data_IF_479265494419
#
_entry.id   IF_479265494419
#
_cell.length_a   1.000
_cell.length_b   1.000
_cell.length_c   1.000
_cell.angle_alpha   90.00
_cell.angle_beta   90.00
_cell.angle_gamma   90.00
#
_symmetry.space_group_name_H-M   'P 1'
#
loop_
_entity.id
_entity.type
_entity.pdbx_description
1 polymer ?
#
# COMPACT_ATOMS: atom_id res chain seq x y z
N UNK A 1 3.63 -28.33 -9.13
CA UNK A 1 4.53 -28.44 -8.18
C UNK A 1 4.27 -28.63 -6.42
N UNK A 2 2.76 -29.12 -6.34
CA UNK A 2 2.53 -29.04 -4.89
C UNK A 2 3.02 -30.57 -4.08
N UNK A 3 3.68 -31.81 -5.19
CA UNK A 3 3.48 -33.11 -4.31
C UNK A 3 5.05 -32.89 -3.12
N UNK A 4 5.50 -32.04 -2.69
CA UNK A 4 6.32 -32.02 -1.89
C UNK A 4 6.67 -31.45 -0.88
N UNK A 5 5.58 -31.00 -0.54
CA UNK A 5 5.22 -30.22 1.06
C UNK A 5 4.93 -31.33 1.76
N UNK A 6 5.29 -31.94 3.13
CA UNK A 6 4.53 -31.96 3.78
C UNK A 6 4.97 -31.17 4.96
N UNK A 7 3.78 -30.74 5.74
CA UNK A 7 3.69 -30.16 6.79
C UNK A 7 3.50 -30.56 7.76
N UNK A 8 4.49 -30.82 8.85
CA UNK A 8 5.04 -31.27 10.37
C UNK A 8 4.53 -29.85 11.17
N UNK A 9 3.29 -29.95 11.66
CA UNK A 9 2.94 -29.04 13.27
C UNK A 9 3.56 -30.08 14.09
N UNK A 10 4.72 -29.47 14.75
CA UNK A 10 5.37 -30.26 15.88
C UNK A 10 5.20 -29.39 16.85
N UNK A 11 4.46 -29.90 17.85
CA UNK A 11 4.99 -29.06 19.56
C UNK A 11 5.65 -29.72 20.12
N UNK A 12 6.55 -28.92 20.10
CA UNK A 12 8.23 -29.35 21.36
C UNK A 12 8.47 -28.72 22.14
N UNK A 13 8.18 -28.57 23.20
CA UNK A 13 8.38 -27.93 24.56
C UNK A 13 10.49 -27.78 24.60
N UNK A 14 10.62 -28.68 24.61
CA UNK A 14 11.83 -29.32 25.06
C UNK A 14 13.13 -28.46 23.57
N UNK A 15 14.42 -28.21 23.87
CA UNK A 15 15.82 -27.60 22.83
C UNK A 15 15.97 -28.97 21.93
N UNK A 16 16.46 -29.93 22.74
CA UNK A 16 16.81 -30.83 22.10
C UNK A 16 15.79 -31.87 20.99
N UNK A 17 14.76 -31.73 20.97
CA UNK A 17 13.27 -32.56 20.53
C UNK A 17 13.19 -31.78 19.18
N UNK A 18 13.59 -30.17 19.05
CA UNK A 18 13.43 -29.37 18.31
C UNK A 18 14.84 -29.41 17.58
N UNK A 19 15.58 -29.75 17.57
CA UNK A 19 16.61 -29.36 17.40
C UNK A 19 16.99 -31.10 16.25
N UNK A 20 16.90 -32.47 16.84
CA UNK A 20 16.27 -33.60 16.31
C UNK A 20 15.27 -33.20 14.88
N UNK A 21 14.56 -32.81 15.17
CA UNK A 21 13.37 -32.36 13.99
C UNK A 21 14.70 -31.23 12.72
N UNK A 22 15.18 -30.40 13.25
CA UNK A 22 16.00 -29.51 12.47
C UNK A 22 16.92 -30.40 11.51
N UNK A 23 17.71 -31.47 12.35
CA UNK A 23 18.54 -32.30 11.75
C UNK A 23 18.26 -32.83 10.81
N UNK A 24 17.07 -33.80 10.90
CA UNK A 24 16.18 -34.91 10.33
C UNK A 24 15.57 -34.20 8.75
N UNK A 25 15.42 -32.67 9.25
CA UNK A 25 15.00 -32.07 7.46
C UNK A 25 16.07 -31.50 6.92
N UNK A 26 16.93 -31.34 8.01
CA UNK A 26 18.45 -31.04 6.89
C UNK A 26 19.07 -32.12 6.46
N UNK A 27 19.14 -33.21 6.65
CA UNK A 27 19.64 -34.28 6.50
C UNK A 27 18.96 -35.02 5.09
N UNK A 28 17.24 -34.10 5.18
CA UNK A 28 16.67 -34.90 3.80
C UNK A 28 16.65 -33.82 2.76
N UNK A 29 17.55 -32.65 3.44
CA UNK A 29 17.11 -31.66 1.71
C UNK A 29 16.02 -30.77 1.99
N UNK A 30 15.01 -30.52 3.10
CA UNK A 30 13.79 -30.35 3.05
C UNK A 30 14.26 -29.17 4.19
N UNK A 31 13.07 -27.66 3.95
CA UNK A 31 13.14 -26.76 4.56
C UNK A 31 12.28 -26.88 6.18
N UNK A 32 13.11 -26.10 7.07
CA UNK A 32 12.47 -26.28 8.71
C UNK A 32 12.71 -24.85 8.91
N UNK A 33 11.33 -24.72 9.49
CA UNK A 33 11.00 -23.26 10.17
C UNK A 33 10.71 -23.38 11.75
N UNK A 34 11.19 -22.49 12.70
CA UNK A 34 10.86 -22.81 13.93
C UNK A 34 10.30 -21.59 14.16
N UNK A 35 8.50 -22.11 14.69
CA UNK A 35 7.77 -20.58 14.63
C UNK A 35 7.57 -20.79 16.46
N UNK A 36 8.54 -19.65 16.79
CA UNK A 36 7.94 -19.06 18.23
C UNK A 36 6.41 -18.36 18.47
N UNK A 37 5.35 -19.17 19.17
CA UNK A 37 4.16 -18.49 19.78
C UNK A 37 4.15 -18.04 21.27
N UNK A 38 5.16 -16.69 21.13
CA UNK A 38 4.94 -16.01 22.11
C UNK A 38 3.36 -15.46 23.19
N UNK A 39 3.24 -16.16 24.20
CA UNK A 39 2.22 -16.00 24.94
C UNK A 39 2.58 -15.91 26.10
N UNK A 40 2.24 -14.95 27.28
CA UNK A 40 2.68 -15.17 28.40
C UNK A 40 1.72 -16.12 28.64
N UNK A 41 1.68 -16.85 30.55
CA UNK A 41 1.22 -17.98 30.66
C UNK A 41 0.01 -17.55 31.45
N UNK A 42 -0.32 -16.12 31.79
CA UNK A 42 -1.45 -16.09 32.54
C UNK A 42 -2.52 -15.51 31.58
N UNK A 43 -2.09 -14.89 29.94
CA UNK A 43 -3.12 -14.92 28.91
C UNK A 43 -3.56 -16.18 28.33
N UNK A 44 -2.43 -17.41 28.66
CA UNK A 44 -2.77 -18.87 28.05
C UNK A 44 -3.76 -19.28 29.17
N UNK A 45 -3.72 -18.67 30.24
CA UNK A 45 -5.13 -19.39 31.60
C UNK A 45 -5.88 -18.63 31.29
N UNK A 46 -5.64 -17.32 31.11
CA UNK A 46 -6.90 -16.64 30.34
C UNK A 46 -7.99 -16.96 29.65
N UNK A 47 -7.36 -17.68 28.68
CA UNK A 47 -7.64 -18.43 27.07
C UNK A 47 -8.34 -19.29 27.49
N UNK A 48 -8.36 -20.40 28.22
CA UNK A 48 -8.35 -21.17 28.55
C UNK A 48 -9.85 -22.18 27.76
N UNK A 49 -10.14 -21.93 26.55
CA UNK A 49 -10.59 -22.63 26.04
C UNK A 49 -11.48 -23.83 26.19
N UNK A 50 -10.77 -24.55 26.70
CA UNK A 50 -11.17 -26.23 26.66
C UNK A 50 -11.02 -26.71 28.80
N UNK A 51 -10.44 -25.77 29.32
CA UNK A 51 -10.41 -26.06 30.40
C UNK A 51 -8.94 -26.79 30.90
N UNK A 52 -8.11 -27.19 30.12
CA UNK A 52 -7.03 -27.42 29.86
C UNK A 52 -6.32 -27.57 31.54
N UNK A 53 -5.67 -26.18 31.21
CA UNK A 53 -4.83 -25.04 32.21
C UNK A 53 -5.47 -25.34 33.81
N UNK A 54 -6.75 -25.03 33.73
CA UNK A 54 -7.48 -25.24 35.27
C UNK A 54 -7.48 -26.37 36.01
N UNK A 55 -7.32 -27.56 34.76
CA UNK A 55 -7.47 -28.85 35.42
C UNK A 55 -6.03 -29.41 35.54
N UNK A 56 -5.14 -28.86 34.99
CA UNK A 56 -3.70 -29.06 35.16
C UNK A 56 -3.17 -28.41 36.63
N UNK A 57 -3.85 -27.02 36.53
CA UNK A 57 -3.59 -26.49 38.14
C UNK A 57 -4.11 -27.15 39.20
N UNK A 58 -5.09 -28.04 39.03
CA UNK A 58 -5.93 -28.74 39.84
C UNK A 58 -5.20 -30.26 40.02
N UNK A 59 -4.10 -30.86 39.63
CA UNK A 59 -3.67 -32.12 39.07
C UNK A 59 -4.04 -32.96 38.76
N UNK A 60 -5.10 -33.06 37.82
CA UNK A 60 -5.90 -33.68 37.47
C UNK A 60 -5.02 -34.21 36.16
N UNK A 61 -4.52 -33.28 35.19
CA UNK A 61 -3.45 -33.58 34.04
C UNK A 61 -2.05 -33.10 34.90
N UNK A 62 -1.29 -34.06 35.01
CA UNK A 62 0.37 -34.35 34.76
C UNK A 62 0.86 -33.80 33.71
N UNK A 63 2.32 -33.32 33.69
CA UNK A 63 3.15 -33.66 32.66
C UNK A 63 2.55 -32.02 31.86
N UNK A 64 2.06 -31.26 32.03
CA UNK A 64 1.32 -30.01 31.17
C UNK A 64 2.55 -29.01 31.47
N UNK A 65 2.63 -28.44 30.13
CA UNK A 65 4.12 -27.62 29.38
C UNK A 65 3.49 -26.47 30.11
N UNK A 66 4.87 -25.52 31.04
CA UNK A 66 4.24 -24.33 31.74
C UNK A 66 3.88 -24.08 32.61
N UNK A 67 2.92 -25.52 33.70
CA UNK A 67 2.72 -25.84 34.65
C UNK A 67 3.51 -26.48 35.27
N UNK A 68 3.76 -28.09 35.56
CA UNK A 68 4.60 -28.99 35.97
C UNK A 68 5.28 -29.50 35.11
N UNK A 69 5.46 -29.03 33.61
CA UNK A 69 7.22 -29.09 32.82
C UNK A 69 7.33 -28.01 32.32
N UNK A 70 8.80 -27.74 32.46
CA UNK A 70 9.08 -26.78 31.84
C UNK A 70 9.11 -26.45 30.30
N UNK A 71 9.11 -25.13 29.77
CA UNK A 71 8.99 -24.75 28.26
C UNK A 71 10.51 -24.20 27.87
N UNK A 72 11.33 -24.53 27.22
CA UNK A 72 12.40 -24.05 26.86
C UNK A 72 12.31 -22.80 25.85
N UNK A 73 11.87 -21.69 25.66
CA UNK A 73 12.38 -20.63 24.85
C UNK A 73 13.16 -21.09 23.61
N UNK A 74 12.81 -21.04 22.51
CA UNK A 74 13.59 -21.03 21.43
C UNK A 74 15.19 -19.73 21.45
N UNK A 75 16.11 -20.50 21.11
CA UNK A 75 17.26 -18.66 20.94
C UNK A 75 16.75 -18.24 19.75
N UNK A 76 16.80 -18.86 18.38
CA UNK A 76 16.69 -18.67 17.55
C UNK A 76 15.59 -19.20 16.46
N UNK A 77 14.44 -18.77 16.97
CA UNK A 77 12.80 -19.14 15.93
C UNK A 77 13.08 -18.14 14.55
N UNK A 78 12.79 -18.81 13.95
CA UNK A 78 12.87 -18.03 12.36
C UNK A 78 11.62 -16.88 12.28
N UNK A 79 10.77 -17.47 13.24
CA UNK A 79 9.36 -16.35 13.28
C UNK A 79 8.64 -16.20 15.06
N UNK A 80 8.81 -15.00 15.29
CA UNK A 80 8.26 -14.96 16.52
C UNK A 80 6.67 -14.51 16.21
N UNK A 81 5.52 -15.09 16.99
CA UNK A 81 4.61 -14.44 16.89
C UNK A 81 3.87 -14.42 18.40
N UNK A 82 3.65 -12.60 18.51
CA UNK A 82 3.11 -12.41 19.80
C UNK A 82 1.46 -12.54 19.69
N UNK A 83 1.06 -13.47 20.06
CA UNK A 83 -0.11 -13.04 19.99
C UNK A 83 -1.25 -12.46 21.24
N UNK A 84 -0.16 -11.39 22.06
CA UNK A 84 -1.22 -10.24 22.43
C UNK A 84 -1.11 -9.17 21.97
N UNK A 85 -2.50 -8.88 22.37
CA UNK A 85 -3.26 -8.31 20.98
C UNK A 85 -3.21 -7.80 19.42
N UNK A 86 -3.02 -9.23 18.77
CA UNK A 86 -3.17 -9.96 17.76
C UNK A 86 -4.72 -10.55 18.02
N UNK A 87 -5.02 -10.60 16.38
CA UNK A 87 -5.92 -11.29 16.15
C UNK A 87 -5.47 -12.62 15.58
N UNK A 88 -6.56 -13.95 15.51
CA UNK A 88 -6.37 -15.38 14.97
C UNK A 88 -5.79 -15.07 13.39
N UNK A 89 -6.37 -14.47 12.89
CA UNK A 89 -5.80 -13.76 11.37
C UNK A 89 -4.99 -13.33 11.48
N UNK A 90 -4.43 -12.06 12.22
CA UNK A 90 -3.34 -11.05 12.16
C UNK A 90 -2.33 -12.46 12.44
N UNK A 91 -2.25 -13.16 13.35
CA UNK A 91 -1.06 -14.21 13.83
C UNK A 91 -0.93 -14.82 12.52
N UNK A 92 -1.64 -15.78 11.92
CA UNK A 92 -1.86 -16.55 11.04
C UNK A 92 -0.90 -16.03 9.71
N UNK A 93 -1.49 -14.60 9.41
CA UNK A 93 -0.94 -14.22 8.42
C UNK A 93 0.78 -14.16 8.49
N UNK A 94 0.99 -13.68 9.77
CA UNK A 94 2.86 -13.72 9.63
C UNK A 94 3.17 -15.39 9.35
N UNK A 95 2.78 -16.06 10.15
CA UNK A 95 3.26 -17.42 9.17
C UNK A 95 2.84 -17.93 7.96
N UNK A 96 2.39 -17.08 7.37
CA UNK A 96 1.72 -17.40 5.58
C UNK A 96 2.72 -16.62 5.04
N UNK A 97 3.20 -14.97 5.62
CA UNK A 97 4.16 -14.33 4.88
C UNK A 97 5.54 -15.06 4.96
N UNK A 98 5.63 -15.24 6.24
CA UNK A 98 7.24 -15.83 6.48
C UNK A 98 7.18 -17.47 4.97
N UNK A 99 6.54 -18.09 5.29
CA UNK A 99 6.38 -19.13 4.16
C UNK A 99 6.57 -18.68 2.71
N UNK A 100 5.72 -17.93 2.52
CA UNK A 100 6.23 -17.02 1.01
C UNK A 100 7.24 -16.23 0.87
N UNK A 101 7.74 -15.52 1.75
CA UNK A 101 9.19 -14.95 1.78
C UNK A 101 10.49 -16.27 1.19
N UNK A 102 9.71 -17.43 1.89
CA UNK A 102 10.51 -18.58 1.86
C UNK A 102 10.95 -19.46 0.62
N UNK A 103 9.82 -18.83 -0.62
CA UNK A 103 9.01 -19.80 -1.83
C UNK A 103 8.94 -20.92 -0.86
N UNK A 104 7.83 -21.48 0.28
CA UNK A 104 7.16 -22.67 0.47
C UNK A 104 5.97 -22.49 -0.12
N UNK A 105 5.22 -21.27 0.49
CA UNK A 105 3.61 -21.16 -0.17
C UNK A 105 4.12 -20.02 -1.98
N UNK A 106 3.28 -20.77 -2.88
CA UNK A 106 3.43 -19.81 -4.06
C UNK A 106 2.45 -18.62 -2.59
N UNK A 107 2.88 -17.36 -3.24
CA UNK A 107 2.13 -16.09 -3.37
C UNK A 107 0.77 -16.67 -3.79
N UNK A 108 0.37 -16.33 -3.38
CA UNK A 108 -1.27 -17.12 -3.74
C UNK A 108 -1.47 -15.38 -3.80
N UNK A 109 -1.55 -15.10 -5.20
CA UNK A 109 -2.55 -14.08 -6.02
C UNK A 109 -3.86 -15.09 -5.57
N UNK A 110 -4.56 -14.66 -4.15
CA UNK A 110 -5.86 -15.02 -4.05
C UNK A 110 -6.15 -14.12 -5.46
N UNK A 111 -7.60 -14.84 -5.97
CA UNK A 111 -8.05 -13.74 -6.81
C UNK A 111 -8.80 -12.77 -5.81
N UNK A 112 -8.12 -12.35 -4.83
CA UNK A 112 -8.58 -11.45 -4.00
C UNK A 112 -8.45 -10.05 -4.81
N UNK A 113 -10.21 -9.61 -5.39
CA UNK A 113 -9.90 -8.34 -5.70
C UNK A 113 -9.35 -7.03 -5.01
N UNK A 114 -7.89 -7.32 -4.09
CA UNK A 114 -7.71 -6.29 -4.09
C UNK A 114 -6.55 -5.67 -4.28
N UNK A 115 -6.32 -4.30 -4.32
CA UNK A 115 -4.98 -3.81 -5.32
C UNK A 115 -4.05 -3.79 -4.03
N UNK A 116 -2.46 -4.59 -4.52
CA UNK A 116 -1.40 -4.31 -3.87
C UNK A 116 -1.33 -2.91 -2.85
N UNK A 117 -1.09 -2.85 -1.77
CA UNK A 117 -0.98 -1.80 -1.00
C UNK A 117 0.58 -1.80 -0.65
N UNK A 118 1.78 -1.04 -0.82
CA UNK A 118 2.85 -0.81 -0.44
C UNK A 118 3.32 -0.54 1.24
N UNK A 119 2.22 -1.00 2.25
CA UNK A 119 2.57 -0.81 3.50
C UNK A 119 3.53 -1.51 3.83
N UNK A 120 4.15 -1.76 4.66
CA UNK A 120 4.83 -2.89 5.37
C UNK A 120 4.02 -3.65 6.36
N UNK A 121 4.26 -5.09 6.63
CA UNK A 121 3.22 -5.28 7.96
C UNK A 121 3.66 -5.17 9.30
N UNK A 122 2.55 -4.88 10.04
CA UNK A 122 2.86 -4.32 11.39
C UNK A 122 3.97 -4.99 11.94
N UNK A 123 4.13 -6.10 11.93
CA UNK A 123 5.63 -6.64 12.79
C UNK A 123 6.44 -6.50 12.23
N UNK A 124 6.67 -6.33 11.06
CA UNK A 124 7.95 -5.44 10.47
C UNK A 124 8.17 -3.92 10.71
N UNK A 125 7.55 -3.11 11.19
CA UNK A 125 7.34 -1.73 11.24
C UNK A 125 8.46 -1.54 12.41
N UNK A 126 8.39 -1.97 13.40
CA UNK A 126 9.35 -1.30 14.11
C UNK A 126 11.02 -1.72 14.18
N UNK A 127 11.18 -2.79 13.54
CA UNK A 127 12.84 -3.16 12.89
C UNK A 127 13.09 -1.94 11.18
N UNK A 128 11.72 -1.43 10.91
CA UNK A 128 11.79 -1.27 9.74
C UNK A 128 11.91 0.49 10.24
N UNK A 129 11.28 0.86 11.06
CA UNK A 129 11.38 2.49 11.73
C UNK A 129 12.84 2.51 12.15
N UNK A 130 13.11 1.50 12.59
CA UNK A 130 14.70 1.32 13.63
C UNK A 130 16.24 1.56 11.95
N UNK A 131 15.96 0.84 11.22
CA UNK A 131 16.42 0.27 10.33
C UNK A 131 16.42 2.10 9.48
N UNK A 132 15.37 2.87 9.27
CA UNK A 132 15.64 3.90 8.49
C UNK A 132 15.76 4.94 9.18
N UNK A 133 16.11 5.21 10.92
CA UNK A 133 16.93 6.13 10.99
C UNK A 133 18.13 5.90 11.09
N UNK A 134 19.00 4.99 10.35
CA UNK A 134 20.00 4.68 10.52
C UNK A 134 20.43 5.16 8.23
N UNK A 135 19.61 5.08 8.03
CA UNK A 135 19.42 5.00 6.76
C UNK A 135 19.98 6.47 6.25
N UNK A 136 20.37 7.02 5.09
CA UNK A 136 20.52 8.09 4.41
C UNK A 136 19.00 8.98 4.31
N UNK A 137 18.98 10.04 4.26
CA UNK A 137 17.70 10.80 4.30
C UNK A 137 17.65 11.75 2.91
N UNK A 138 16.61 11.25 2.46
CA UNK A 138 15.84 12.24 1.25
C UNK A 138 14.94 12.81 1.43
N UNK A 139 14.48 14.55 1.61
CA UNK A 139 13.70 15.06 1.98
C UNK A 139 12.86 15.41 0.54
N UNK A 140 11.10 15.08 0.80
CA UNK A 140 10.22 14.92 -0.21
C UNK A 140 9.89 16.51 -0.17
N UNK A 141 9.34 16.79 -1.44
CA UNK A 141 8.70 17.77 -1.49
C UNK A 141 7.13 17.37 -1.39
N UNK A 142 6.06 18.55 -0.68
CA UNK A 142 4.44 18.03 -1.17
C UNK A 142 4.31 17.64 -2.01
N UNK A 143 4.83 17.13 -3.62
CA UNK A 143 4.29 17.11 -4.85
C UNK A 143 4.70 15.55 -4.92
N UNK A 144 6.05 15.23 -3.94
CA UNK A 144 6.75 13.74 -3.70
C UNK A 144 6.33 13.42 -3.15
N UNK A 145 5.54 13.61 -2.03
CA UNK A 145 4.58 13.24 -1.21
C UNK A 145 2.98 12.40 -1.35
N UNK A 146 2.25 13.42 -2.65
CA UNK A 146 1.39 13.14 -3.25
C UNK A 146 1.94 12.05 -3.75
N UNK A 147 2.60 12.01 -4.83
CA UNK A 147 3.07 10.58 -5.43
C UNK A 147 3.57 9.08 -5.00
N UNK A 148 3.94 9.48 -3.66
CA UNK A 148 4.04 8.40 -2.67
C UNK A 148 2.80 7.87 -2.15
N UNK A 149 1.96 8.74 -2.09
CA UNK A 149 0.83 8.32 -1.18
C UNK A 149 -0.31 7.68 -2.36
N UNK A 150 0.03 8.22 -3.80
CA UNK A 150 -0.81 7.24 -4.85
C UNK A 150 -0.10 5.80 -4.92
N UNK A 151 1.12 5.69 -4.97
CA UNK A 151 2.16 4.41 -4.77
C UNK A 151 1.43 3.11 -3.92
N UNK A 152 2.04 3.97 -2.69
CA UNK A 152 1.58 3.37 -1.67
C UNK A 152 0.12 2.92 -1.73
N UNK A 153 -0.48 3.28 -1.44
CA UNK A 153 -2.03 3.23 -1.69
C UNK A 153 -2.37 2.49 -3.17
N UNK A 154 -1.61 1.95 -4.07
CA UNK A 154 -1.82 0.68 -4.69
C UNK A 154 -2.66 1.60 -6.25
N UNK A 155 -3.01 2.91 -6.43
CA UNK A 155 -3.66 4.10 -7.60
C UNK A 155 -3.24 3.95 -8.75
N UNK A 156 -1.55 3.17 -8.01
CA UNK A 156 -0.95 3.32 -9.46
C UNK A 156 -0.47 1.52 -9.49
N UNK A 157 -1.22 0.63 -9.37
CA UNK A 157 -0.80 -0.56 -9.66
C UNK A 157 -0.72 -0.51 -11.24
N UNK A 158 0.23 -1.54 -11.63
CA UNK A 158 1.52 -2.32 -10.98
C UNK A 158 2.76 -1.40 -10.20
N UNK A 159 2.95 -0.47 -10.51
CA UNK A 159 4.20 -0.01 -9.14
C UNK A 159 4.22 0.21 -8.51
N UNK A 160 5.48 -0.87 -8.00
CA UNK A 160 6.10 -1.17 -6.50
C UNK A 160 7.19 0.07 -5.89
N UNK A 161 6.61 1.66 -7.13
CA UNK A 161 7.67 2.70 -6.02
C UNK A 161 7.91 3.40 -7.16
N UNK A 162 8.76 4.39 -6.89
CA UNK A 162 9.41 5.28 -8.19
C UNK A 162 9.61 4.88 -9.33
N UNK A 163 9.40 5.01 -10.58
CA UNK A 163 9.93 4.38 -11.85
C UNK A 163 11.47 4.13 -11.77
N UNK A 164 11.52 3.60 -12.29
CA UNK A 164 13.17 3.38 -12.53
C UNK A 164 13.45 3.84 -14.40
N UNK A 165 14.61 3.64 -14.86
CA UNK A 165 15.02 4.37 -15.73
C UNK A 165 14.03 3.62 -17.07
N UNK A 166 14.02 2.72 -17.17
CA UNK A 166 13.25 2.09 -18.00
C UNK A 166 11.84 1.67 -18.04
N UNK A 167 10.86 1.68 -16.87
CA UNK A 167 9.28 2.01 -17.14
C UNK A 167 9.46 3.24 -16.94
N UNK A 168 10.30 4.65 -16.57
CA UNK A 168 10.13 5.82 -17.39
C UNK A 168 10.48 6.03 -18.76
N UNK A 169 10.86 5.27 -19.64
CA UNK A 169 10.90 5.53 -20.97
C UNK A 169 9.88 4.72 -21.44
N UNK A 170 9.42 3.50 -21.16
CA UNK A 170 8.32 2.81 -21.51
C UNK A 170 7.52 3.99 -21.15
N UNK A 171 6.66 3.99 -20.14
CA UNK A 171 5.67 5.46 -19.74
C UNK A 171 5.75 6.17 -20.94
N UNK A 172 7.19 7.23 -21.47
CA UNK A 172 7.31 8.34 -21.94
C UNK A 172 6.70 8.02 -23.23
N UNK A 173 7.23 7.28 -23.80
CA UNK A 173 7.43 6.77 -25.39
C UNK A 173 6.19 6.01 -25.31
N UNK A 174 5.67 4.75 -24.67
CA UNK A 174 4.19 4.20 -25.24
C UNK A 174 3.51 4.31 -24.56
N UNK A 175 3.42 5.18 -23.69
CA UNK A 175 1.91 5.61 -22.21
C UNK A 175 1.79 4.19 -21.83
N UNK A 176 2.34 2.83 -21.86
CA UNK A 176 2.36 2.01 -20.80
C UNK A 176 3.59 1.17 -19.89
N UNK A 177 3.12 0.61 -19.08
CA UNK A 177 4.55 -0.44 -18.66
C UNK A 177 4.24 -1.53 -18.57
N UNK A 178 5.55 -2.61 -19.44
CA UNK A 178 4.54 -3.57 -19.77
C UNK A 178 5.51 -4.74 -18.71
N UNK A 179 4.59 -5.71 -18.48
CA UNK A 179 4.77 -6.23 -17.14
C UNK A 179 4.36 -7.83 -18.01
N UNK A 180 5.29 -8.81 -17.80
CA UNK A 180 4.79 -10.37 -17.32
C UNK A 180 4.15 -10.20 -19.25
N UNK A 181 4.82 -9.71 -20.25
CA UNK A 181 4.39 -9.95 -21.51
C UNK A 181 3.09 -9.43 -21.59
N UNK A 182 2.26 -8.47 -20.38
CA UNK A 182 1.20 -7.80 -20.95
C UNK A 182 1.42 -6.25 -20.92
N UNK A 183 0.57 -5.24 -21.97
CA UNK A 183 0.82 -4.02 -21.73
C UNK A 183 -0.13 -3.18 -20.95
N UNK A 184 0.49 -2.37 -20.19
CA UNK A 184 -0.38 -1.91 -18.72
C UNK A 184 -0.79 -0.05 -18.74
N UNK A 185 -1.33 0.16 -19.62
CA UNK A 185 -1.96 1.78 -19.39
C UNK A 185 -1.27 2.46 -18.75
N UNK A 186 0.08 3.57 -18.28
CA UNK A 186 0.44 4.00 -17.69
C UNK A 186 0.97 5.52 -18.40
N UNK A 187 0.21 6.55 -18.73
CA UNK A 187 0.00 7.79 -19.05
C UNK A 187 1.22 8.59 -18.42
N UNK A 188 1.15 8.75 -17.17
CA UNK A 188 2.10 9.53 -16.65
C UNK A 188 3.14 8.89 -15.86
N UNK A 189 4.57 9.75 -16.02
CA UNK A 189 5.32 9.24 -14.95
C UNK A 189 5.72 9.38 -13.68
N UNK A 190 5.34 8.74 -13.01
CA UNK A 190 5.89 8.53 -11.59
C UNK A 190 6.98 8.36 -11.00
N UNK A 191 8.06 9.85 -10.72
CA UNK A 191 9.03 9.73 -10.75
C UNK A 191 9.61 10.72 -9.58
N UNK A 192 10.82 10.69 -8.76
CA UNK A 192 11.35 11.18 -7.62
C UNK A 192 12.24 11.69 -8.08
N UNK A 193 12.39 13.07 -8.74
CA UNK A 193 13.30 14.07 -8.60
C UNK A 193 14.31 14.56 -7.74
N UNK A 194 15.59 15.05 -8.02
CA UNK A 194 16.82 15.34 -6.60
C UNK A 194 17.90 15.96 -7.55
N UNK A 195 18.28 16.33 -6.80
CA UNK A 195 19.48 17.57 -6.95
C UNK A 195 20.80 16.48 -7.47
N UNK A 196 21.95 16.94 -7.91
CA UNK A 196 23.31 16.51 -8.49
C UNK A 196 23.75 16.76 -7.10
N UNK A 197 23.68 17.13 -5.90
CA UNK A 197 24.45 17.22 -4.77
C UNK A 197 23.44 15.75 -3.98
N UNK A 198 22.27 15.26 -4.13
CA UNK A 198 21.53 14.41 -3.35
C UNK A 198 21.87 13.39 -3.81
N UNK A 199 21.86 13.44 -5.33
CA UNK A 199 22.70 12.29 -6.39
C UNK A 199 23.75 11.74 -6.07
N UNK A 200 25.03 12.72 -5.84
CA UNK A 200 26.40 12.82 -5.40
C UNK A 200 26.12 11.86 -4.26
N UNK A 201 25.44 12.26 -3.08
CA UNK A 201 24.71 11.94 -1.95
C UNK A 201 24.60 10.45 -1.38
N UNK A 202 23.24 9.58 -2.45
CA UNK A 202 23.34 8.66 -1.89
C UNK A 202 23.57 7.53 -3.09
N UNK A 203 24.63 7.74 -4.24
CA UNK A 203 24.83 7.17 -5.08
C UNK A 203 25.18 5.25 -4.89
N UNK A 204 25.74 5.22 -3.89
CA UNK A 204 26.63 4.05 -3.24
C UNK A 204 25.66 3.79 -2.00
N UNK A 205 24.47 3.94 -1.99
CA UNK A 205 23.65 2.96 -1.37
C UNK A 205 22.93 2.58 -1.19
N UNK A 206 22.60 1.28 -0.88
CA UNK A 206 21.70 0.65 -0.95
C UNK A 206 20.28 0.38 -0.51
N UNK A 207 19.40 1.72 0.10
CA UNK A 207 18.34 2.24 0.82
C UNK A 207 18.31 3.68 1.20
N UNK A 208 17.13 3.95 0.93
CA UNK A 208 17.22 6.06 1.14
C UNK A 208 16.10 6.18 2.05
N UNK A 209 16.34 6.23 3.28
CA UNK A 209 14.73 6.75 4.27
C UNK A 209 14.01 7.94 3.37
N UNK A 210 12.87 8.37 3.13
CA UNK A 210 12.01 9.02 2.61
C UNK A 210 11.58 10.02 3.90
N UNK A 211 11.51 11.16 3.77
CA UNK A 211 11.29 12.11 4.84
C UNK A 211 10.13 13.22 4.14
N UNK A 212 9.23 13.58 4.88
CA UNK A 212 8.58 15.22 4.86
C UNK A 212 8.09 15.45 6.19
N UNK A 213 8.44 16.75 6.42
CA UNK A 213 8.38 17.30 7.53
C UNK A 213 9.04 17.07 8.86
N UNK A 214 9.95 16.15 8.71
CA UNK A 214 10.59 15.32 9.91
C UNK A 214 10.18 14.13 10.36
N UNK A 215 8.94 13.50 9.58
CA UNK A 215 8.28 11.92 9.24
C UNK A 215 8.76 11.24 8.43
N UNK A 216 9.47 10.16 8.52
CA UNK A 216 10.08 9.18 7.79
C UNK A 216 8.51 8.63 7.23
N UNK A 217 8.25 8.24 5.82
CA UNK A 217 7.01 7.54 5.63
C UNK A 217 7.34 6.32 4.82
N UNK A 218 8.14 6.25 4.02
CA UNK A 218 9.10 5.26 3.25
C UNK A 218 10.57 4.92 3.30
N UNK A 219 10.68 3.88 2.56
CA UNK A 219 12.47 2.94 2.49
C UNK A 219 12.17 2.84 1.07
N UNK A 220 13.08 3.58 0.26
CA UNK A 220 13.15 3.51 -0.82
C UNK A 220 14.28 2.47 -1.20
N UNK A 221 14.19 1.23 -2.05
CA UNK A 221 14.86 0.04 -1.89
C UNK A 221 15.44 0.21 -3.09
N UNK A 222 16.88 -0.23 -3.08
CA UNK A 222 17.73 -0.69 -4.05
C UNK A 222 17.36 0.80 -5.27
N UNK A 223 17.98 2.34 -4.84
CA UNK A 223 17.66 3.03 -5.75
C UNK A 223 18.47 2.94 -6.98
N UNK A 224 17.95 3.68 -8.03
CA UNK A 224 18.51 3.65 -9.74
C UNK A 224 18.46 5.19 -9.84
N UNK A 225 19.57 5.23 -9.69
CA UNK A 225 19.72 7.32 -10.58
C UNK A 225 19.81 6.88 -11.26
N UNK A 226 19.18 7.92 -12.59
CA UNK A 226 19.05 8.34 -14.06
C UNK A 226 19.07 9.95 -14.27
N UNK A 227 19.07 10.06 -15.69
CA UNK A 227 19.33 11.64 -16.02
C UNK A 227 17.70 11.97 -15.97
N UNK A 228 17.50 13.01 -15.54
CA UNK A 228 15.97 13.67 -15.80
C UNK A 228 16.15 14.52 -17.59
N UNK A 229 15.77 13.50 -18.07
CA UNK A 229 15.74 14.02 -19.56
C UNK A 229 14.21 14.98 -19.83
N UNK A 230 14.45 16.02 -19.15
CA UNK A 230 13.22 17.29 -18.88
C UNK A 230 12.27 17.53 -20.36
N UNK A 231 13.60 17.87 -21.60
CA UNK A 231 13.45 18.74 -22.38
C UNK A 231 12.21 17.33 -23.24
N UNK A 232 12.59 16.21 -23.05
CA UNK A 232 12.02 15.06 -23.73
C UNK A 232 10.38 14.66 -23.19
N UNK A 233 10.70 14.95 -21.54
CA UNK A 233 9.95 14.60 -21.04
C UNK A 233 8.68 15.05 -20.99
N UNK A 234 8.76 16.90 -21.40
CA UNK A 234 7.98 17.83 -21.33
C UNK A 234 7.49 17.87 -23.00
N UNK A 235 7.88 17.54 -23.46
CA UNK A 235 7.77 17.55 -25.35
C UNK A 235 6.73 16.07 -25.28
N UNK A 236 6.81 15.20 -24.42
CA UNK A 236 6.44 13.65 -24.83
C UNK A 236 4.94 13.68 -24.00
N UNK A 237 5.19 14.39 -22.98
CA UNK A 237 3.76 14.40 -21.55
C UNK A 237 2.54 15.55 -22.35
N UNK A 238 3.27 16.49 -22.40
CA UNK A 238 2.40 17.72 -22.90
C UNK A 238 2.48 17.95 -24.18
N UNK A 239 2.80 17.47 -25.09
CA UNK A 239 2.81 18.23 -26.80
C UNK A 239 3.26 19.36 -26.93
N UNK A 240 4.02 19.90 -26.04
CA UNK A 240 5.26 21.53 -26.18
C UNK A 240 6.00 21.59 -24.50
N UNK A 241 7.05 22.52 -25.23
CA UNK A 241 8.00 22.76 -23.93
C UNK A 241 7.36 24.23 -23.68
N UNK A 242 6.58 25.01 -23.74
CA UNK A 242 6.34 26.03 -23.17
C UNK A 242 6.55 26.10 -21.50
N UNK A 243 7.31 26.79 -21.56
CA UNK A 243 7.50 27.12 -19.58
C UNK A 243 6.79 27.87 -18.91
N UNK A 244 5.91 28.84 -19.76
CA UNK A 244 4.61 29.47 -19.06
C UNK A 244 3.62 28.36 -18.59
N UNK A 245 3.33 27.25 -19.10
CA UNK A 245 2.72 26.06 -18.80
C UNK A 245 3.16 25.34 -16.94
N UNK A 246 2.35 25.59 -15.96
CA UNK A 246 2.98 25.87 -14.59
C UNK A 246 3.19 24.14 -14.35
N UNK A 247 2.87 23.24 -14.66
CA UNK A 247 3.65 21.85 -14.28
C UNK A 247 4.98 21.56 -15.33
N UNK A 248 4.84 22.38 -16.23
CA UNK A 248 6.44 22.31 -17.58
C UNK A 248 7.45 23.18 -16.72
N UNK A 249 6.95 24.10 -15.99
CA UNK A 249 7.56 25.00 -15.19
C UNK A 249 8.32 24.11 -13.84
N UNK A 250 7.61 23.38 -13.24
CA UNK A 250 7.76 22.72 -12.46
C UNK A 250 9.15 21.86 -12.77
N UNK A 251 8.69 21.16 -13.67
CA UNK A 251 9.83 20.08 -14.15
C UNK A 251 10.90 20.50 -14.45
N UNK A 252 11.12 21.52 -15.17
CA UNK A 252 12.44 22.56 -15.35
C UNK A 252 13.20 22.93 -14.41
N UNK A 253 12.38 23.30 -12.84
CA UNK A 253 12.85 24.08 -11.81
C UNK A 253 13.32 22.58 -10.72
N UNK A 254 12.68 21.61 -11.13
CA UNK A 254 13.11 20.21 -10.10
C UNK A 254 14.67 19.38 -11.00
N UNK A 255 14.78 18.66 -9.77
CA UNK A 255 16.50 18.08 -10.03
C UNK A 255 16.82 17.57 -10.92
N UNK A 256 17.66 17.63 -11.44
CA UNK A 256 18.07 17.16 -12.85
C UNK A 256 18.72 15.51 -12.83
N UNK A 257 18.27 15.19 -12.44
CA UNK A 257 18.53 13.61 -11.46
C UNK A 257 17.13 13.20 -11.24
N UNK A 258 16.85 11.69 -11.91
CA UNK A 258 15.52 10.91 -10.74
C UNK A 258 15.84 9.60 -10.63
N UNK A 259 15.33 9.47 -9.09
CA UNK A 259 15.60 8.37 -8.68
C UNK A 259 14.20 7.63 -9.03
N UNK A 260 14.49 6.17 -9.09
CA UNK A 260 13.56 4.90 -9.38
C UNK A 260 14.16 3.88 -8.07
N UNK A 261 13.08 3.25 -7.67
CA UNK A 261 12.76 1.97 -6.58
C UNK A 261 11.77 1.37 -6.14
N UNK A 262 11.91 0.23 -5.80
CA UNK A 262 11.00 -0.46 -4.64
C UNK A 262 10.60 0.29 -3.46
N UNK A 263 9.35 0.44 -2.83
CA UNK A 263 8.74 1.10 -1.49
C UNK A 263 8.59 0.44 -0.69
N UNK A 264 8.93 0.37 0.88
CA UNK A 264 8.38 -0.06 2.02
C UNK A 264 7.90 0.94 2.30
N UNK A 265 6.76 1.44 2.68
CA UNK A 265 6.05 2.38 3.29
C UNK A 265 6.06 2.36 4.77
N UNK A 266 6.16 2.75 5.67
CA UNK A 266 6.39 2.84 6.95
C UNK A 266 5.31 3.10 7.74
N UNK A 267 4.54 4.50 7.15
CA UNK A 267 2.99 4.85 7.13
C UNK A 267 1.76 5.56 6.70
N UNK A 268 0.65 5.39 6.65
CA UNK A 268 0.21 6.08 5.50
C UNK A 268 -0.21 7.49 5.66
N UNK A 269 -0.23 8.22 4.60
CA UNK A 269 0.16 9.69 4.70
C UNK A 269 -1.16 9.99 5.12
N UNK A 270 -1.00 11.45 6.38
CA UNK A 270 -2.46 12.18 6.48
C UNK A 270 -2.38 13.50 6.31
N UNK A 271 -2.90 14.32 5.74
CA UNK A 271 -2.89 15.65 5.77
C UNK A 271 -3.02 16.65 6.85
N UNK A 272 -4.10 15.76 7.59
CA UNK A 272 -4.98 17.00 8.79
C UNK A 272 -5.15 18.16 8.62
N UNK A 273 -5.88 18.02 7.69
CA UNK A 273 -6.58 19.48 6.63
C UNK A 273 -8.34 18.99 7.10
N UNK A 274 -8.02 18.35 7.96
CA UNK A 274 -10.26 18.14 8.28
C UNK A 274 -10.65 17.36 6.86
N UNK A 275 -10.23 16.74 6.17
CA UNK A 275 -10.94 16.14 5.25
C UNK A 275 -10.37 14.68 4.76
N UNK A 276 -9.47 13.94 5.94
CA UNK A 276 -8.76 12.69 5.43
C UNK A 276 -10.24 11.43 5.93
N UNK A 277 -11.27 12.18 6.37
CA UNK A 277 -12.37 11.13 6.56
C UNK A 277 -12.82 10.94 4.80
N UNK A 278 -12.33 11.58 3.98
CA UNK A 278 -12.91 11.37 2.29
C UNK A 278 -11.72 10.76 1.57
N UNK A 279 -10.23 10.40 2.40
CA UNK A 279 -9.18 10.08 1.98
C UNK A 279 -9.87 8.06 1.89
N UNK A 280 -9.92 7.34 1.16
CA UNK A 280 -10.09 6.38 1.09
C UNK A 280 -9.01 5.57 -0.04
N UNK A 281 -8.12 4.53 0.58
CA UNK A 281 -7.73 3.49 -0.21
C UNK A 281 -8.72 2.99 -1.34
N UNK A 282 -8.18 2.24 -2.63
CA UNK A 282 -8.87 1.54 -3.53
C UNK A 282 -9.31 0.52 -3.14
N UNK A 283 -8.78 -0.12 -1.76
CA UNK A 283 -9.75 -1.20 -1.16
C UNK A 283 -10.76 -0.71 0.04
N UNK A 284 -10.51 0.04 0.08
CA UNK A 284 -11.29 0.36 1.20
C UNK A 284 -12.72 0.83 0.22
N UNK A 285 -12.45 1.20 -0.63
CA UNK A 285 -13.66 2.19 -1.57
C UNK A 285 -14.26 0.73 -2.32
N UNK A 286 -13.86 -0.20 -2.36
CA UNK A 286 -14.48 -1.97 -2.91
C UNK A 286 -15.30 -2.24 -1.75
N UNK A 287 -14.97 -2.35 -0.76
CA UNK A 287 -15.49 -2.11 0.58
C UNK A 287 -16.28 -1.84 0.93
N UNK A 288 -16.24 -0.70 0.60
CA UNK A 288 -17.98 0.46 0.83
C UNK A 288 -18.80 0.13 -0.36
N UNK A 289 -18.16 -0.08 -1.31
CA UNK A 289 -19.00 -0.49 -2.53
C UNK A 289 -19.70 -1.77 -2.68
N UNK A 290 -19.10 -2.66 -1.81
CA UNK A 290 -19.61 -4.14 -1.38
C UNK A 290 -20.66 -3.90 -0.01
N UNK A 291 -20.59 -2.99 0.64
CA UNK A 291 -20.87 -2.93 1.79
C UNK A 291 -22.42 -2.25 1.68
N UNK A 292 -22.87 -1.32 0.62
CA UNK A 292 -23.51 -0.84 -0.44
C UNK A 292 -24.49 -1.57 -1.02
N UNK A 293 -23.85 -3.02 -1.32
CA UNK A 293 -24.28 -3.67 -2.09
C UNK A 293 -24.35 -3.11 -3.60
N UNK A 294 -23.43 -2.18 -4.60
CA UNK A 294 -23.52 -1.47 -5.71
C UNK A 294 -23.03 -3.08 -6.41
N UNK A 295 -23.86 -2.51 -7.48
CA UNK A 295 -23.89 -3.53 -8.72
C UNK A 295 -23.36 -3.24 -9.96
N UNK A 296 -22.64 -1.74 -10.27
CA UNK A 296 -22.18 -0.72 -10.77
C UNK A 296 -21.83 -0.01 -10.05
N UNK A 297 -20.43 0.70 -10.47
CA UNK A 297 -19.89 1.67 -9.95
C UNK A 297 -19.35 2.50 -11.33
N UNK A 298 -19.80 3.91 -10.85
CA UNK A 298 -19.21 5.21 -12.45
C UNK A 298 -18.80 6.30 -11.25
N UNK A 299 -17.40 6.62 -11.80
CA UNK A 299 -16.76 7.48 -11.65
C UNK A 299 -17.23 8.55 -11.92
N UNK A 300 -16.99 9.96 -11.42
CA UNK A 300 -16.88 11.10 -12.22
C UNK A 300 -15.68 12.01 -11.19
N UNK A 301 -14.79 12.43 -11.81
CA UNK A 301 -12.93 13.04 -11.57
C UNK A 301 -13.38 14.55 -12.23
N UNK A 302 -13.18 15.06 -11.02
CA UNK A 302 -13.29 16.95 -11.16
C UNK A 302 -12.26 17.51 -10.53
N UNK A 303 -11.87 18.59 -10.94
CA UNK A 303 -11.21 19.93 -10.35
C UNK A 303 -11.70 21.01 -10.00
N UNK A 304 -13.11 20.81 -10.40
CA UNK A 304 -13.87 22.20 -10.27
C UNK A 304 -14.97 21.72 -9.56
N UNK A 305 -16.02 22.63 -8.68
CA UNK A 305 -17.25 22.47 -8.43
C UNK A 305 -18.36 21.91 -9.39
N UNK A 306 -19.11 21.34 -8.48
CA UNK A 306 -20.40 20.79 -9.15
C UNK A 306 -21.68 21.99 -9.68
N UNK A 307 -21.32 21.96 -10.93
CA UNK A 307 -23.02 22.87 -11.68
C UNK A 307 -23.92 21.64 -12.20
N UNK A 308 -25.13 22.35 -12.56
CA UNK A 308 -26.50 21.67 -13.03
C UNK A 308 -26.01 20.82 -14.49
N UNK A 309 -24.76 21.49 -15.11
CA UNK A 309 -24.10 20.39 -16.33
C UNK A 309 -23.94 18.77 -15.66
N UNK A 310 -22.87 19.16 -14.39
CA UNK A 310 -22.52 18.09 -14.13
C UNK A 310 -23.41 16.74 -13.27
N UNK A 311 -24.77 17.59 -12.74
CA UNK A 311 -25.15 16.88 -12.18
C UNK A 311 -26.40 16.43 -13.18
N UNK A 312 -26.40 16.94 -13.94
CA UNK A 312 -27.51 16.34 -14.65
C UNK A 312 -26.57 15.09 -15.83
N UNK A 313 -25.68 15.00 -16.23
CA UNK A 313 -24.92 14.18 -16.94
C UNK A 313 -24.72 12.48 -15.55
N UNK A 314 -24.38 13.05 -14.13
CA UNK A 314 -24.48 12.32 -13.02
C UNK A 314 -25.91 11.37 -13.14
N UNK A 315 -26.88 12.28 -13.22
CA UNK A 315 -28.23 11.60 -12.99
C UNK A 315 -28.51 10.44 -14.22
N UNK A 316 -28.09 11.64 -15.10
CA UNK A 316 -28.74 10.56 -16.55
C UNK A 316 -27.71 9.06 -17.02
N UNK A 317 -26.55 9.46 -16.48
CA UNK A 317 -25.49 8.09 -16.56
C UNK A 317 -25.89 7.29 -15.21
N UNK A 318 -26.48 7.35 -14.04
CA UNK A 318 -27.54 6.37 -13.15
C UNK A 318 -28.33 5.79 -13.78
N UNK A 319 -29.40 6.66 -14.50
CA UNK A 319 -31.03 6.14 -15.00
C UNK A 319 -30.23 5.19 -16.14
N UNK A 320 -29.42 5.44 -17.22
CA UNK A 320 -28.91 4.44 -18.73
C UNK A 320 -28.57 3.07 -17.29
N UNK A 321 -27.56 3.38 -16.35
CA UNK A 321 -27.27 1.99 -16.42
C UNK A 321 -28.27 1.22 -15.63
N UNK A 322 -28.96 1.75 -14.77
CA UNK A 322 -30.33 1.43 -14.56
C UNK A 322 -31.50 0.54 -15.29
N UNK A 323 -31.43 1.36 -16.56
CA UNK A 323 -32.10 0.88 -17.95
C UNK A 323 -31.46 -0.30 -18.52
N UNK A 324 -29.96 -0.25 -18.05
CA UNK A 324 -29.16 -1.70 -18.84
C UNK A 324 -29.38 -2.91 -17.57
N UNK A 325 -30.21 -2.36 -17.04
CA UNK A 325 -30.71 -3.90 -15.35
C UNK A 325 -29.74 -3.65 -14.06
N UNK A 326 -28.83 -2.51 -14.37
CA UNK A 326 -27.80 -2.50 -13.29
C UNK A 326 -29.30 -2.14 -11.73
N UNK A 327 -29.35 -2.36 -10.48
CA UNK A 327 -30.48 -2.21 -10.01
C UNK A 327 -30.04 -1.15 -8.64
N UNK A 328 -28.36 -1.20 -8.71
CA UNK A 328 -27.59 -0.35 -7.39
C UNK A 328 -26.59 0.44 -8.21
N UNK A 329 -26.81 1.27 -8.88
CA UNK A 329 -25.19 1.75 -9.47
C UNK A 329 -25.05 3.17 -8.76
N UNK A 330 -24.15 2.97 -8.25
CA UNK A 330 -22.89 3.68 -7.34
C UNK A 330 -22.41 5.13 -7.82
N UNK A 331 -22.27 6.36 -7.35
CA UNK A 331 -21.87 7.53 -7.88
C UNK A 331 -20.46 7.07 -7.25
N UNK A 332 -19.49 7.04 -7.82
CA UNK A 332 -17.70 7.87 -6.66
C UNK A 332 -17.53 9.36 -7.84
N UNK A 333 -18.52 10.38 -6.12
CA UNK A 333 -17.45 11.63 -6.71
C UNK A 333 -16.10 11.64 -5.91
N UNK A 334 -15.73 11.78 -7.22
CA UNK A 334 -13.84 11.31 -7.33
C UNK A 334 -13.39 13.40 -7.34
N UNK A 335 -12.91 13.94 -6.35
CA UNK A 335 -12.51 15.49 -6.83
C UNK A 335 -11.00 15.07 -6.23
N UNK A 336 -10.21 15.51 -7.32
CA UNK A 336 -8.81 15.84 -7.35
C UNK A 336 -8.07 16.57 -5.75
N UNK A 337 -7.26 16.30 -5.49
CA UNK A 337 -7.03 16.09 -4.08
C UNK A 337 -5.17 16.70 -3.80
N UNK A 338 -4.66 15.95 -4.79
CA UNK A 338 -3.15 16.56 -5.05
C UNK A 338 -3.20 18.06 -5.81
N UNK A 339 -1.92 18.53 -6.09
CA UNK A 339 -1.82 19.48 -6.40
C UNK A 339 -2.65 20.41 -7.30
N UNK A 340 -2.91 21.57 -7.50
CA UNK A 340 -3.81 22.36 -8.25
C UNK A 340 -2.80 23.47 -8.18
N UNK A 341 -3.33 24.48 -9.65
CA UNK A 341 -2.88 25.97 -9.68
C UNK A 341 -3.45 26.94 -8.84
N UNK A 342 -2.84 28.25 -8.82
CA UNK A 342 -3.45 28.89 -7.71
C UNK A 342 -4.79 29.31 -7.97
N UNK A 343 -5.02 29.70 -9.39
CA UNK A 343 -6.47 30.16 -9.30
C UNK A 343 -7.43 28.91 -9.42
N UNK A 344 -7.61 27.58 -9.31
CA UNK A 344 -8.45 26.80 -8.78
C UNK A 344 -9.05 26.88 -7.50
N UNK A 345 -9.94 26.50 -7.62
CA UNK A 345 -11.40 26.06 -6.45
C UNK A 345 -10.14 26.19 -5.20
N UNK A 346 -9.70 25.82 -4.30
CA UNK A 346 -9.25 25.11 -3.23
C UNK A 346 -9.92 23.98 -3.11
N UNK A 347 -9.23 22.67 -2.32
CA UNK A 347 -10.04 21.32 -1.90
C UNK A 347 -10.95 21.66 -0.74
N UNK A 348 -10.89 22.23 -0.17
CA UNK A 348 -12.04 22.25 1.29
C UNK A 348 -13.16 23.26 0.58
N UNK A 349 -12.99 24.16 -0.13
CA UNK A 349 -14.29 24.93 -0.65
C UNK A 349 -15.02 23.78 -1.57
N UNK A 350 -14.22 22.89 -2.26
CA UNK A 350 -14.85 22.08 -2.82
C UNK A 350 -15.54 20.68 -2.32
N UNK A 351 -15.37 20.49 -1.57
CA UNK A 351 -15.68 19.40 -1.07
C UNK A 351 -17.01 19.97 0.04
N UNK A 352 -17.07 21.11 0.49
CA UNK A 352 -18.64 21.61 0.98
C UNK A 352 -19.25 21.81 0.42
N UNK A 353 -18.91 22.30 -0.85
CA UNK A 353 -20.12 22.14 -2.32
C UNK A 353 -20.83 20.80 -2.54
N UNK A 354 -19.70 20.39 -2.54
CA UNK A 354 -20.31 18.59 -2.96
C UNK A 354 -20.88 18.66 -1.52
N UNK A 355 -21.06 18.09 -0.70
CA UNK A 355 -22.06 17.63 0.08
C UNK A 355 -23.04 18.72 0.52
N UNK A 356 -22.84 20.21 0.16
CA UNK A 356 -24.17 20.78 -0.07
C UNK A 356 -25.11 20.50 -1.44
N UNK A 357 -24.30 19.76 -2.60
CA UNK A 357 -25.29 19.42 -3.58
C UNK A 357 -25.84 18.02 -3.05
N UNK A 358 -25.23 17.29 -2.53
CA UNK A 358 -26.13 16.27 -1.79
C UNK A 358 -26.97 16.17 -0.63
N UNK A 359 -26.73 17.38 -0.16
CA UNK A 359 -27.71 17.87 1.47
C UNK A 359 -29.08 18.55 0.34
N UNK A 360 -28.67 19.01 -0.77
CA UNK A 360 -29.99 19.73 -1.61
C UNK A 360 -30.97 18.53 -2.13
N UNK A 361 -30.41 17.44 -2.30
CA UNK A 361 -31.30 16.60 -2.87
C UNK A 361 -30.62 16.47 -4.71
N UNK A 362 -30.34 17.14 -5.03
CA UNK A 362 -29.90 17.31 -6.47
C UNK A 362 -28.83 15.81 -6.90
N UNK A 363 -28.11 15.12 -6.11
CA UNK A 363 -27.60 14.06 -5.75
C UNK A 363 -28.16 13.44 -5.32
N UNK A 364 -28.28 11.81 -5.43
CA UNK A 364 -28.58 11.23 -3.80
C UNK A 364 -27.69 10.68 -3.34
N UNK A 365 -27.62 10.60 -2.20
CA UNK A 365 -26.57 10.65 -1.10
C UNK A 365 -26.90 9.25 -0.59
N UNK A 366 -27.61 8.63 -0.85
CA UNK A 366 -27.68 6.85 -0.42
C UNK A 366 -26.87 6.21 -1.56
N UNK A 367 -26.61 6.48 -2.40
CA UNK A 367 -26.15 6.04 -4.08
C UNK A 367 -24.88 6.36 -4.35
N UNK A 368 -23.94 7.69 -3.59
CA UNK A 368 -23.25 8.75 -3.82
C UNK A 368 -21.83 8.64 -2.81
N UNK A 369 -21.19 8.53 -3.09
CA UNK A 369 -19.35 8.18 -2.07
C UNK A 369 -18.80 9.36 -2.99
N UNK A 370 -18.37 10.78 -2.21
CA UNK A 370 -17.62 11.64 -2.09
C UNK A 370 -15.95 10.91 -1.52
N UNK A 371 -15.26 10.51 -2.36
CA UNK A 371 -13.42 9.98 -2.17
C UNK A 371 -12.82 11.17 -2.84
N UNK A 372 -11.50 11.74 -2.30
CA UNK A 372 -10.64 12.50 -2.68
C UNK A 372 -9.74 11.51 -3.02
N UNK A 373 -9.24 11.61 -4.48
CA UNK A 373 -8.38 11.29 -5.36
C UNK A 373 -7.15 12.21 -5.35
N UNK A 374 -5.93 11.63 -4.41
CA UNK A 374 -5.01 11.83 -4.24
C UNK A 374 -3.84 12.68 -5.44
N UNK A 375 -4.26 12.81 -6.70
CA UNK A 375 -3.02 13.17 -7.31
C UNK A 375 -3.56 13.97 -7.53
N UNK A 376 -1.88 14.58 -8.09
CA UNK A 376 -1.92 16.19 -8.70
C UNK A 376 -2.43 16.34 -9.98
N UNK A 377 -2.66 17.23 -10.18
CA UNK A 377 -3.30 18.02 -11.68
C UNK A 377 -2.68 18.26 -12.88
N UNK A 378 -2.52 17.82 -13.78
CA UNK A 378 -1.43 17.67 -14.93
C UNK A 378 -1.43 18.77 -15.89
N UNK A 379 -2.90 19.49 -16.17
CA UNK A 379 -3.31 20.48 -16.59
C UNK A 379 -3.18 20.04 -18.34
N UNK A 380 -2.58 18.50 -18.89
CA UNK A 380 -2.21 18.64 -20.32
C UNK A 380 -3.19 17.30 -20.26
N UNK A 381 -3.56 17.23 -21.74
CA UNK A 381 -4.37 16.22 -22.53
C UNK A 381 -3.06 15.66 -23.33
N UNK A 382 -2.20 14.64 -23.22
CA UNK A 382 -1.34 13.67 -24.29
C UNK A 382 -2.55 13.82 -25.26
N UNK A 383 -2.02 13.64 -26.67
CA UNK A 383 -2.75 14.10 -27.95
C UNK A 383 -2.75 12.59 -28.60
#
# INVERSE_FOLDING_TARGET
>A
MLDKCAYVVLYRHLREDREVARRIHRDSDLPFFEVFVDTPLEVCELRDNKGLYQKARQGVIKGFTGIDQPYEVPEHPDLVVKTVNCTVEESTMQVVEMLQENDILPFVQETSNLVPELFIPKHRLAGAEEEAASLPRLQLTTLDLQWLQILSEGWAYPLKGFMREEQFLQCLHFNCLLKDGNCVSQSIPIVLPLTTVDKNRLYDTSAVALYHDNICYAILRKPEFYFHRKEERVARQFGTTNKEHPHIKMIYESGDWLVGGELEVLRRITWNDGLDQYRFTPNELRKKFKEIGADAVFAFQLRNPIHNGHALLMTDTKTQLQERGYRKPVLLLHPLGGWIKDDDVPLPVRIRQHEAVLDSGLLDRSSTIIAIFPSPMMYAGPH
#
